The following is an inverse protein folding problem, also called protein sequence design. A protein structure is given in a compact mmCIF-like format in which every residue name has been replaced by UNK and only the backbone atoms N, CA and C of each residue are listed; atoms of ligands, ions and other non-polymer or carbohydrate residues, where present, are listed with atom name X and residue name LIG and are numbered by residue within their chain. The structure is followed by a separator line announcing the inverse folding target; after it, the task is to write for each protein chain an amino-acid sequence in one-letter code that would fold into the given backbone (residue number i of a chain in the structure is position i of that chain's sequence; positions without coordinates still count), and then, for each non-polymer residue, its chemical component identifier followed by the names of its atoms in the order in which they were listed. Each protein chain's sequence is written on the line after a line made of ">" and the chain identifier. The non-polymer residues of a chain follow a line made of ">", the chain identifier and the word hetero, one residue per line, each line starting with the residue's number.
data_IF_382051733180
#
_entry.id   IF_382051733180
#
_cell.length_a   1.000
_cell.length_b   1.000
_cell.length_c   1.000
_cell.angle_alpha   90.00
_cell.angle_beta   90.00
_cell.angle_gamma   90.00
#
_symmetry.space_group_name_H-M   'P 1'
#
loop_
_entity.id
_entity.type
_entity.pdbx_description
1 polymer ?
#
# COMPACT_ATOMS: atom_id res chain seq x y z
N UNK A 1 -39.22 65.94 18.20
CA UNK A 1 -37.94 64.90 19.19
C UNK A 1 -37.69 64.16 18.18
N UNK A 2 -36.52 63.95 17.27
CA UNK A 2 -35.61 62.72 16.39
C UNK A 2 -35.47 61.82 17.28
N UNK A 3 -35.76 60.44 17.39
CA UNK A 3 -35.48 59.23 18.05
C UNK A 3 -34.02 59.07 17.19
N UNK A 4 -32.76 58.61 18.22
CA UNK A 4 -31.44 58.70 18.15
C UNK A 4 -31.48 57.13 17.87
N UNK A 5 -30.69 57.02 16.39
CA UNK A 5 -29.88 55.12 16.52
C UNK A 5 -28.94 55.33 17.43
N UNK A 6 -29.11 54.09 18.33
CA UNK A 6 -28.43 53.51 18.71
C UNK A 6 -26.86 53.69 18.45
N UNK A 7 -25.86 52.97 18.71
CA UNK A 7 -24.32 53.22 18.30
C UNK A 7 -24.00 51.79 17.80
N UNK A 8 -23.68 51.70 16.66
CA UNK A 8 -22.70 50.73 16.12
C UNK A 8 -21.81 50.19 16.41
N UNK A 9 -21.67 48.41 16.98
CA UNK A 9 -20.91 47.46 17.51
C UNK A 9 -19.77 47.96 16.41
N UNK A 10 -18.36 48.23 17.19
CA UNK A 10 -17.15 47.70 16.74
C UNK A 10 -17.00 46.17 15.95
N UNK A 11 -15.90 46.28 14.97
CA UNK A 11 -15.94 45.21 14.14
C UNK A 11 -15.16 43.56 15.17
N UNK A 12 -15.33 42.33 15.05
CA UNK A 12 -14.70 41.36 15.33
C UNK A 12 -13.39 41.78 15.59
N UNK A 13 -11.91 41.16 16.34
CA UNK A 13 -10.62 41.40 16.51
C UNK A 13 -10.40 40.24 15.15
N UNK A 14 -9.59 40.70 14.16
CA UNK A 14 -9.11 39.43 13.26
C UNK A 14 -8.94 37.88 14.43
N UNK A 15 -8.98 37.24 13.58
CA UNK A 15 -8.79 35.78 13.88
C UNK A 15 -7.00 35.11 14.47
N UNK A 16 -6.52 34.93 15.09
CA UNK A 16 -5.25 34.67 15.18
C UNK A 16 -4.82 33.45 14.37
N UNK A 17 -3.83 33.79 13.62
CA UNK A 17 -3.60 32.70 12.73
C UNK A 17 -3.04 31.69 13.07
N UNK A 18 -4.30 30.67 14.09
CA UNK A 18 -3.27 29.27 15.00
C UNK A 18 -5.14 28.75 14.27
N UNK A 19 -5.98 29.31 13.60
CA UNK A 19 -7.02 28.46 13.56
C UNK A 19 -7.01 27.55 12.20
N UNK A 20 -5.70 27.06 11.44
CA UNK A 20 -5.18 26.63 10.13
C UNK A 20 -4.65 25.28 9.91
N UNK A 21 -4.80 24.73 11.36
CA UNK A 21 -4.63 23.13 11.81
C UNK A 21 -5.03 22.19 11.93
N UNK A 22 -6.40 22.28 11.43
CA UNK A 22 -7.55 21.37 11.96
C UNK A 22 -7.62 20.44 10.58
N UNK A 23 -7.76 20.83 9.39
CA UNK A 23 -7.38 20.44 8.15
C UNK A 23 -7.12 18.57 7.77
N UNK A 24 -6.07 18.06 9.00
CA UNK A 24 -5.60 16.94 7.92
C UNK A 24 -6.08 15.51 8.15
N UNK A 25 -6.48 14.74 7.56
CA UNK A 25 -6.87 13.61 7.40
C UNK A 25 -6.48 12.99 8.51
N UNK A 26 -7.95 12.73 9.52
CA UNK A 26 -7.60 11.73 10.43
C UNK A 26 -7.40 10.33 10.22
N UNK A 27 -6.33 9.69 10.39
CA UNK A 27 -5.56 8.48 10.08
C UNK A 27 -6.44 7.23 11.25
N UNK A 28 -6.77 6.50 10.64
CA UNK A 28 -7.40 5.67 11.71
C UNK A 28 -5.85 5.05 12.38
N UNK A 29 -6.23 5.11 13.67
CA UNK A 29 -5.71 4.09 14.60
C UNK A 29 -5.78 2.40 14.41
N UNK A 30 -4.72 2.07 13.83
CA UNK A 30 -5.14 0.37 13.82
C UNK A 30 -6.04 -0.67 15.26
N UNK A 31 -6.99 -1.16 14.84
CA UNK A 31 -7.47 -1.58 15.53
C UNK A 31 -6.46 -3.13 16.37
N UNK A 32 -7.15 -2.81 18.06
CA UNK A 32 -7.10 -3.46 19.16
C UNK A 32 -6.45 -5.11 19.24
N UNK A 33 -5.22 -5.15 19.43
CA UNK A 33 -5.20 -5.52 21.42
C UNK A 33 -3.73 -5.81 21.21
N UNK A 34 -2.96 -4.33 22.14
CA UNK A 34 -1.71 -4.20 22.68
C UNK A 34 -0.88 -5.15 23.77
N UNK A 35 -0.24 -5.53 23.37
CA UNK A 35 1.10 -5.51 24.54
C UNK A 35 2.88 -5.77 24.00
N UNK A 36 2.98 -4.68 24.83
CA UNK A 36 4.44 -3.97 24.87
C UNK A 36 5.05 -2.68 24.92
N UNK A 37 5.03 -2.29 25.90
CA UNK A 37 5.85 -0.39 26.17
C UNK A 37 7.23 -1.04 25.56
N UNK A 38 7.35 -0.99 24.00
CA UNK A 38 8.74 -1.05 22.97
C UNK A 38 9.72 0.20 23.69
N UNK A 39 10.72 -0.03 24.07
CA UNK A 39 11.93 1.24 24.45
C UNK A 39 11.71 1.72 22.46
N UNK A 40 11.48 3.19 22.84
CA UNK A 40 11.51 3.80 20.99
C UNK A 40 10.51 3.53 20.43
N UNK A 41 9.53 3.25 20.68
CA UNK A 41 8.51 3.18 19.77
C UNK A 41 8.31 2.05 18.76
N UNK A 42 9.24 1.12 18.86
CA UNK A 42 9.19 0.09 18.13
C UNK A 42 8.18 -1.24 19.08
N UNK A 43 7.15 -1.85 17.96
CA UNK A 43 6.26 -2.50 18.33
C UNK A 43 6.22 -3.67 17.18
N UNK A 44 6.57 -5.23 17.89
CA UNK A 44 6.82 -6.57 17.36
C UNK A 44 5.02 -7.13 17.14
N UNK A 45 5.11 -7.34 16.37
CA UNK A 45 3.37 -7.96 16.39
C UNK A 45 3.41 -9.20 15.36
N UNK A 46 2.62 -10.24 15.76
CA UNK A 46 2.47 -11.46 15.16
C UNK A 46 1.33 -11.46 13.97
N UNK A 47 1.40 -11.69 12.61
CA UNK A 47 0.53 -12.11 11.40
C UNK A 47 0.44 -13.47 10.70
N UNK A 48 0.00 -14.52 11.32
CA UNK A 48 0.06 -15.51 11.43
C UNK A 48 1.50 -16.02 12.09
N UNK A 49 1.98 -16.52 11.10
CA UNK A 49 3.53 -16.87 11.18
C UNK A 49 4.60 -15.91 11.05
N UNK A 50 4.26 -14.26 10.33
CA UNK A 50 4.86 -13.51 10.50
C UNK A 50 5.33 -12.98 11.82
N UNK A 51 6.31 -12.20 11.82
CA UNK A 51 6.86 -11.68 12.71
C UNK A 51 7.05 -10.13 12.78
N UNK A 52 6.79 -9.13 12.72
CA UNK A 52 6.54 -8.29 12.15
C UNK A 52 7.02 -6.78 13.44
N UNK A 53 8.34 -6.62 13.16
CA UNK A 53 9.07 -5.01 13.84
C UNK A 53 7.88 -3.81 12.92
N UNK A 54 7.28 -2.54 14.09
CA UNK A 54 7.09 -1.75 13.73
C UNK A 54 7.10 -0.24 14.36
N UNK A 55 7.80 0.71 13.88
CA UNK A 55 7.71 1.92 14.61
C UNK A 55 7.37 3.09 14.83
N UNK A 56 6.46 3.52 15.70
CA UNK A 56 5.36 4.02 15.70
C UNK A 56 5.41 5.61 16.08
N UNK A 57 7.10 5.68 16.30
CA UNK A 57 7.84 6.91 17.02
C UNK A 57 8.90 7.19 16.34
N UNK A 58 9.94 6.69 15.60
CA UNK A 58 10.75 7.18 15.39
C UNK A 58 10.94 7.62 13.55
N UNK A 59 10.16 7.83 12.44
CA UNK A 59 9.82 8.00 11.19
C UNK A 59 9.23 8.96 10.44
N UNK A 60 8.55 9.92 11.18
CA UNK A 60 7.49 10.83 11.17
C UNK A 60 6.55 11.00 9.93
N UNK A 61 6.35 9.70 9.97
CA UNK A 61 5.80 9.19 8.55
C UNK A 61 4.80 7.58 8.79
N UNK A 62 3.95 7.13 7.89
CA UNK A 62 2.93 6.20 7.99
C UNK A 62 3.70 5.11 7.33
N UNK A 63 5.57 4.80 7.04
CA UNK A 63 5.97 3.49 6.32
C UNK A 63 5.98 2.84 7.42
N UNK A 64 5.77 3.00 8.83
CA UNK A 64 6.42 2.39 9.57
C UNK A 64 5.47 1.10 10.78
N UNK A 65 3.86 1.61 10.32
CA UNK A 65 3.11 0.33 10.70
C UNK A 65 2.51 -0.32 9.54
N UNK A 66 1.92 -1.61 10.22
CA UNK A 66 1.08 -2.57 9.43
C UNK A 66 -0.23 -2.13 9.31
N UNK A 67 -0.79 -1.31 7.77
CA UNK A 67 -1.87 -0.96 7.64
C UNK A 67 -3.39 -1.86 7.43
N UNK A 68 -4.36 -1.34 7.67
CA UNK A 68 -5.30 -2.00 7.07
C UNK A 68 -5.12 -2.85 5.61
N UNK A 69 -4.89 -2.10 4.62
CA UNK A 69 -4.55 -2.41 3.64
C UNK A 69 -3.43 -3.42 2.92
N UNK A 70 -2.56 -3.48 3.69
CA UNK A 70 -1.67 -4.31 4.16
C UNK A 70 -1.68 -5.82 4.42
N UNK A 71 -2.64 -5.57 5.50
CA UNK A 71 -3.47 -6.88 6.06
C UNK A 71 -4.21 -7.49 4.80
N UNK A 72 -5.06 -6.81 4.20
CA UNK A 72 -6.12 -6.78 3.57
C UNK A 72 -5.16 -7.81 1.79
N UNK A 73 -4.02 -7.19 2.12
CA UNK A 73 -3.04 -7.91 1.11
C UNK A 73 -2.76 -9.48 1.19
N UNK A 74 -2.66 -9.65 2.84
CA UNK A 74 -2.12 -10.85 3.23
C UNK A 74 -3.52 -11.65 3.24
N UNK A 75 -4.85 -11.50 3.40
CA UNK A 75 -5.77 -12.11 3.04
C UNK A 75 -5.94 -12.26 2.06
N UNK A 76 -5.59 -11.78 0.78
CA UNK A 76 -5.44 -12.08 -0.68
C UNK A 76 -4.95 -13.33 -0.38
N UNK A 77 -3.06 -12.76 -0.56
CA UNK A 77 -2.20 -13.92 -0.59
C UNK A 77 -2.68 -15.25 -0.33
N UNK A 78 -3.31 -15.59 1.17
CA UNK A 78 -3.83 -16.49 1.43
C UNK A 78 -4.89 -17.71 0.44
N UNK A 79 -5.09 -16.83 -0.80
CA UNK A 79 -6.07 -17.90 -1.40
C UNK A 79 -5.48 -18.59 -2.56
N UNK A 80 -5.37 -19.60 -3.00
CA UNK A 80 -4.90 -20.17 -4.00
C UNK A 80 -4.66 -19.74 -5.24
N UNK A 81 -5.72 -18.81 -6.15
CA UNK A 81 -5.26 -17.72 -6.87
C UNK A 81 -4.54 -17.12 -6.89
N UNK A 82 -4.52 -16.14 -5.43
CA UNK A 82 -3.12 -15.40 -5.49
C UNK A 82 -1.97 -15.96 -5.07
N UNK A 83 -2.16 -17.22 -4.24
CA UNK A 83 -0.56 -18.02 -4.33
C UNK A 83 0.02 -18.39 -5.38
N UNK A 84 -0.53 -18.86 -6.66
CA UNK A 84 -0.49 -19.51 -7.95
C UNK A 84 0.05 -18.26 -9.09
N UNK A 85 -0.72 -17.20 -8.72
CA UNK A 85 -0.28 -15.83 -9.36
C UNK A 85 1.23 -15.50 -8.98
N UNK A 86 1.77 -15.45 -7.69
CA UNK A 86 2.93 -15.10 -7.30
C UNK A 86 4.06 -16.34 -7.34
N UNK A 87 3.74 -17.49 -7.52
CA UNK A 87 4.57 -18.75 -7.76
C UNK A 87 5.18 -18.43 -8.62
N UNK A 88 6.58 -18.55 -8.46
CA UNK A 88 7.86 -18.33 -9.24
C UNK A 88 7.80 -17.05 -10.18
N UNK A 89 7.41 -16.15 -10.05
CA UNK A 89 7.28 -15.07 -9.95
C UNK A 89 8.49 -14.48 -10.15
N UNK A 90 8.97 -12.62 -10.69
CA UNK A 90 9.28 -11.78 -10.26
C UNK A 90 7.94 -10.22 -9.77
N UNK A 91 8.65 -9.94 -8.37
CA UNK A 91 7.41 -9.48 -8.02
C UNK A 91 8.49 -8.07 -7.33
N UNK A 92 7.39 -6.94 -7.53
CA UNK A 92 7.56 -5.80 -7.29
C UNK A 92 6.74 -5.20 -5.99
N UNK A 93 7.25 -4.82 -4.91
CA UNK A 93 6.77 -4.02 -3.93
C UNK A 93 7.04 -2.63 -3.89
N UNK A 94 6.12 -1.71 -3.86
CA UNK A 94 6.17 -0.40 -4.06
C UNK A 94 5.92 -0.33 -2.91
N UNK A 95 6.53 1.00 -2.10
CA UNK A 95 6.24 1.50 -0.91
C UNK A 95 6.40 0.44 0.00
N UNK A 96 7.04 -0.30 0.72
CA UNK A 96 7.18 -1.52 1.38
C UNK A 96 7.06 -1.16 2.89
N UNK A 97 6.89 0.06 3.55
CA UNK A 97 7.35 0.28 4.70
C UNK A 97 7.61 -0.86 5.74
N UNK A 98 6.85 -1.56 6.20
CA UNK A 98 7.38 -2.70 7.04
C UNK A 98 7.72 -4.11 6.49
N UNK A 99 7.68 -3.90 4.75
CA UNK A 99 7.84 -4.90 4.03
C UNK A 99 6.92 -6.73 4.13
N UNK A 100 5.66 -6.32 5.11
CA UNK A 100 5.01 -7.70 5.08
C UNK A 100 4.30 -8.29 4.42
N UNK A 101 4.10 -7.60 3.13
CA UNK A 101 3.38 -8.39 1.91
C UNK A 101 5.00 -8.39 1.05
N UNK A 102 6.09 -8.16 0.50
CA UNK A 102 7.07 -8.78 0.32
C UNK A 102 7.27 -9.69 0.95
N UNK A 103 7.21 -10.05 2.17
CA UNK A 103 7.38 -11.28 3.14
C UNK A 103 6.70 -12.55 2.49
N UNK A 104 5.60 -11.74 2.68
CA UNK A 104 4.33 -13.06 2.17
C UNK A 104 4.59 -13.54 0.92
N UNK A 105 4.77 -12.46 -0.42
CA UNK A 105 5.04 -13.01 -1.58
C UNK A 105 6.70 -13.94 -1.78
N UNK A 106 7.32 -13.42 -1.22
CA UNK A 106 8.50 -14.57 -0.90
C UNK A 106 8.10 -15.80 -0.16
N UNK A 107 7.42 -16.25 0.88
CA UNK A 107 7.15 -17.50 1.16
C UNK A 107 6.20 -17.92 0.46
N UNK A 108 5.85 -17.09 -1.17
CA UNK A 108 4.87 -17.70 -2.06
C UNK A 108 5.81 -18.31 -3.35
N UNK A 109 6.76 -18.63 -3.17
CA UNK A 109 8.25 -18.93 -3.65
C UNK A 109 8.32 -17.90 -5.30
N UNK A 110 8.34 -16.44 -4.92
CA UNK A 110 8.64 -15.39 -5.85
C UNK A 110 9.73 -14.77 -5.48
N UNK A 111 10.29 -14.35 -6.31
CA UNK A 111 11.31 -13.26 -6.07
C UNK A 111 11.31 -12.17 -6.24
N UNK A 112 11.24 -11.70 -5.48
CA UNK A 112 11.07 -9.92 -4.73
C UNK A 112 11.96 -8.85 -4.84
N UNK A 113 11.46 -7.81 -4.48
CA UNK A 113 12.13 -6.16 -4.87
C UNK A 113 11.03 -5.30 -4.18
N UNK A 114 11.69 -5.18 -2.63
CA UNK A 114 11.02 -4.34 -2.10
C UNK A 114 11.44 -3.12 -2.14
N UNK A 115 10.21 -2.30 -2.05
CA UNK A 115 11.16 -0.66 -2.59
C UNK A 115 10.24 0.23 -1.33
N UNK A 116 10.78 1.31 -1.05
CA UNK A 116 10.50 2.51 -0.75
C UNK A 116 10.97 4.05 -0.89
N UNK A 117 10.87 4.78 -0.71
CA UNK A 117 12.15 6.07 -0.95
C UNK A 117 12.07 6.60 0.58
N UNK A 118 11.80 6.04 1.37
CA UNK A 118 12.64 6.31 3.09
C UNK A 118 13.10 5.47 3.28
N UNK A 119 14.73 5.89 3.76
CA UNK A 119 15.66 5.10 4.12
C UNK A 119 15.58 3.98 5.48
N UNK A 120 14.64 4.86 6.12
CA UNK A 120 14.05 3.76 7.56
C UNK A 120 13.46 3.02 7.26
N UNK A 121 12.34 3.18 6.10
CA UNK A 121 11.55 2.15 6.12
C UNK A 121 12.37 0.57 5.27
N UNK A 122 13.86 1.15 4.69
CA UNK A 122 14.34 0.13 3.98
C UNK A 122 14.81 -0.56 4.81
N UNK A 123 15.48 0.08 6.21
CA UNK A 123 16.00 -0.46 7.39
C UNK A 123 15.02 -1.70 8.20
N UNK A 124 14.04 -1.11 8.38
CA UNK A 124 13.17 -1.94 8.80
C UNK A 124 12.39 -3.30 7.99
N UNK A 125 12.09 -2.93 6.84
CA UNK A 125 12.12 -4.21 5.56
C UNK A 125 13.02 -5.52 5.95
N UNK A 126 14.23 -4.60 6.05
CA UNK A 126 15.19 -5.43 6.22
C UNK A 126 15.88 -6.04 7.76
N UNK A 127 15.07 -5.60 8.69
CA UNK A 127 14.96 -6.20 9.88
C UNK A 127 14.07 -7.43 9.78
N UNK A 128 12.90 -7.04 9.53
CA UNK A 128 11.31 -8.29 9.38
C UNK A 128 12.27 -8.85 8.73
N UNK A 129 12.86 -8.72 6.96
CA UNK A 129 13.02 -9.94 6.27
C UNK A 129 13.89 -10.88 7.17
N UNK A 130 15.05 -10.42 8.08
CA UNK A 130 15.62 -11.45 8.77
C UNK A 130 15.35 -12.24 10.01
N UNK A 131 14.16 -11.44 10.28
CA UNK A 131 13.28 -12.21 12.04
C UNK A 131 12.36 -13.26 10.77
N UNK A 132 12.45 -13.38 9.73
CA UNK A 132 11.10 -13.86 9.25
C UNK A 132 12.07 -14.89 7.81
N UNK A 133 13.46 -14.66 8.29
CA UNK A 133 14.26 -15.62 6.90
C UNK A 133 13.88 -17.16 7.26
N UNK A 134 13.58 -17.97 8.26
CA UNK A 134 13.02 -19.39 8.55
C UNK A 134 11.83 -19.72 7.62
N UNK A 135 11.39 -18.61 7.61
CA UNK A 135 9.73 -18.79 6.77
C UNK A 135 9.91 -18.94 5.24
N UNK A 136 11.01 -18.62 4.45
CA UNK A 136 11.84 -18.45 3.26
C UNK A 136 12.27 -19.30 2.41
N UNK A 137 11.70 -19.63 0.82
CA UNK A 137 12.46 -20.93 0.44
C UNK A 137 14.28 -20.30 0.39
N UNK A 138 15.22 -21.46 0.33
CA UNK A 138 16.45 -21.37 1.01
C UNK A 138 17.04 -20.52 -0.11
N UNK A 139 16.54 -20.54 -1.32
CA UNK A 139 16.92 -19.77 -2.70
C UNK A 139 16.69 -18.52 -3.30
N UNK A 140 15.56 -18.11 -2.32
CA UNK A 140 14.89 -16.46 -2.60
C UNK A 140 15.42 -15.74 -1.25
N UNK A 141 15.76 -14.37 -2.26
CA UNK A 141 16.23 -13.37 -1.15
C UNK A 141 15.04 -12.51 -1.59
N UNK A 142 14.74 -11.69 -0.79
CA UNK A 142 13.84 -10.51 -0.84
C UNK A 142 15.03 -9.18 -0.84
N UNK A 143 15.28 -8.82 -2.18
CA UNK A 143 16.14 -7.61 -2.48
C UNK A 143 15.74 -6.24 -1.96
N UNK A 144 16.29 -5.23 -1.65
CA UNK A 144 15.64 -4.20 -0.67
C UNK A 144 16.32 -2.93 -1.43
N UNK A 145 15.65 -2.01 -2.02
CA UNK A 145 16.66 -0.90 -2.99
C UNK A 145 15.45 0.14 -2.65
N UNK A 146 16.00 1.29 -2.49
CA UNK A 146 15.25 2.67 -2.72
C UNK A 146 14.56 2.69 -4.16
N UNK A 147 13.17 3.86 -3.77
CA UNK A 147 12.13 3.98 -5.30
C UNK A 147 11.69 4.97 -4.74
N UNK A 148 11.88 5.92 -5.00
CA UNK A 148 11.08 7.80 -4.92
C UNK A 148 10.35 7.52 -6.44
N UNK A 149 8.91 6.96 -6.46
CA UNK A 149 7.98 7.18 -7.47
C UNK A 149 8.07 8.28 -8.68
N UNK A 150 7.84 8.06 -9.91
CA UNK A 150 8.75 8.90 -10.80
C UNK A 150 9.79 9.72 -11.03
N UNK A 151 10.86 9.49 -9.94
CA UNK A 151 12.14 9.17 -9.96
C UNK A 151 12.75 8.33 -11.22
N UNK A 152 13.23 8.90 -12.43
CA UNK A 152 13.70 8.28 -13.35
C UNK A 152 15.04 7.55 -13.27
N UNK A 153 15.81 7.98 -12.39
CA UNK A 153 17.51 7.40 -11.83
C UNK A 153 17.40 6.03 -11.18
N UNK A 154 15.93 6.48 -10.13
CA UNK A 154 15.84 5.16 -9.06
C UNK A 154 14.86 3.83 -10.09
N UNK A 155 13.93 4.45 -11.25
CA UNK A 155 13.54 3.87 -12.03
C UNK A 155 14.04 2.69 -13.16
N UNK A 156 15.37 3.87 -13.47
CA UNK A 156 16.80 2.95 -14.31
C UNK A 156 17.16 1.97 -13.33
N UNK A 157 17.91 2.68 -12.67
CA UNK A 157 18.49 1.38 -11.48
C UNK A 157 17.88 0.08 -11.46
N UNK A 158 16.53 0.27 -10.81
CA UNK A 158 15.69 -0.76 -11.03
C UNK A 158 15.37 -1.74 -12.25
N UNK A 159 15.43 -1.08 -12.84
CA UNK A 159 15.46 -1.98 -14.59
C UNK A 159 16.96 -2.07 -14.73
N UNK A 160 17.71 -1.67 -14.04
CA UNK A 160 19.01 -2.12 -14.77
C UNK A 160 19.44 -3.28 -14.13
N UNK A 161 19.17 -3.37 -13.07
CA UNK A 161 19.15 -4.48 -11.76
C UNK A 161 18.50 -6.01 -12.28
N UNK A 162 17.01 -5.43 -12.24
CA UNK A 162 15.84 -6.70 -11.73
C UNK A 162 15.47 -6.46 -13.29
N UNK A 163 15.21 -5.67 -14.26
CA UNK A 163 14.44 -5.65 -15.30
C UNK A 163 12.68 -5.66 -14.91
N UNK A 164 12.18 -5.77 -15.60
CA UNK A 164 10.30 -5.56 -15.47
C UNK A 164 9.92 -6.63 -14.61
N UNK A 165 8.98 -6.21 -14.03
CA UNK A 165 8.44 -7.27 -13.15
C UNK A 165 7.21 -8.24 -13.57
N UNK A 166 6.73 -9.43 -13.51
CA UNK A 166 5.36 -9.88 -13.60
C UNK A 166 4.31 -9.44 -12.96
N UNK A 167 4.40 -9.25 -11.31
CA UNK A 167 3.72 -8.79 -10.70
C UNK A 167 4.13 -7.58 -9.89
N UNK A 168 3.41 -6.43 -9.81
CA UNK A 168 3.53 -5.08 -8.86
C UNK A 168 2.68 -4.82 -8.23
N UNK A 169 3.01 -5.00 -6.82
CA UNK A 169 2.26 -5.07 -4.86
C UNK A 169 2.53 -3.23 -4.88
N UNK A 170 0.90 -3.16 -4.65
CA UNK A 170 1.04 -1.15 -3.47
C UNK A 170 0.52 -1.91 -2.28
N UNK A 171 0.64 -1.30 -0.93
CA UNK A 171 -0.51 -1.50 -0.29
C UNK A 171 -0.70 0.37 0.67
N UNK A 172 -1.76 0.54 0.32
CA UNK A 172 -2.40 1.93 0.96
C UNK A 172 -1.58 3.18 0.03
N UNK A 173 -1.13 2.85 -1.20
CA UNK A 173 -0.02 4.28 -1.91
C UNK A 173 -0.97 4.97 -2.07
N UNK A 174 -2.09 5.32 -2.31
CA UNK A 174 -2.96 6.53 -2.67
C UNK A 174 -3.50 7.62 -2.02
N UNK A 175 -2.79 7.51 -0.65
CA UNK A 175 -3.08 8.86 0.06
C UNK A 175 -2.17 9.83 -0.23
N UNK A 176 -1.11 9.65 -0.65
CA UNK A 176 -0.14 10.67 -1.41
C UNK A 176 -0.71 11.37 -2.68
N UNK A 177 -0.67 12.60 -2.83
CA UNK A 177 -1.01 13.09 -3.58
C UNK A 177 0.06 13.22 -4.96
N UNK A 178 0.24 11.98 -5.48
CA UNK A 178 0.94 11.93 -6.84
C UNK A 178 0.29 11.92 -8.22
N UNK A 179 -0.05 13.09 -9.07
CA UNK A 179 -0.43 13.39 -9.98
C UNK A 179 -0.18 12.55 -10.85
N UNK A 180 0.64 11.54 -10.64
CA UNK A 180 0.84 10.86 -12.42
C UNK A 180 2.38 9.55 -11.69
N UNK A 181 3.34 10.19 -10.90
CA UNK A 181 4.78 9.38 -10.49
C UNK A 181 4.68 8.13 -10.18
N UNK A 182 3.55 7.72 -9.62
CA UNK A 182 3.24 6.25 -9.37
C UNK A 182 2.34 5.38 -10.68
N UNK A 183 1.71 6.34 -11.43
CA UNK A 183 1.68 5.49 -12.76
C UNK A 183 2.65 5.17 -13.36
N UNK A 184 3.53 6.60 -13.70
CA UNK A 184 4.80 6.36 -14.90
C UNK A 184 5.86 5.21 -14.13
N UNK A 185 5.97 5.24 -12.93
CA UNK A 185 6.88 3.88 -11.97
C UNK A 185 6.28 2.77 -12.36
N UNK A 186 5.06 2.28 -12.19
CA UNK A 186 4.26 0.65 -12.54
C UNK A 186 3.89 0.66 -13.96
N UNK A 187 3.63 1.79 -14.82
CA UNK A 187 3.94 1.64 -16.51
C UNK A 187 5.06 1.25 -17.13
N UNK A 188 6.22 1.42 -16.23
CA UNK A 188 8.02 1.56 -16.62
C UNK A 188 8.51 0.39 -15.67
N UNK A 189 8.07 -0.25 -15.03
CA UNK A 189 8.50 -1.56 -14.28
C UNK A 189 7.92 -2.06 -14.62
N UNK A 190 6.03 -2.22 -15.13
CA UNK A 190 5.53 -3.74 -15.19
C UNK A 190 5.73 -4.39 -16.33
N UNK A 191 5.75 -5.59 -16.29
CA UNK A 191 6.22 -6.35 -18.01
C UNK A 191 4.72 -6.18 -18.70
N UNK A 192 4.59 -6.61 -20.07
CA UNK A 192 3.85 -6.76 -21.21
C UNK A 192 2.23 -7.08 -20.84
N UNK A 193 2.40 -7.86 -19.93
CA UNK A 193 1.40 -9.29 -19.66
C UNK A 193 1.27 -9.21 -17.66
N UNK A 194 2.21 -8.43 -17.85
CA UNK A 194 1.78 -8.22 -15.83
C UNK A 194 0.69 -7.71 -15.03
N UNK A 195 0.87 -7.99 -13.97
CA UNK A 195 -0.03 -7.91 -13.11
C UNK A 195 -0.10 -6.81 -12.09
N UNK A 196 -0.57 -5.73 -11.75
CA UNK A 196 -0.54 -4.96 -10.65
C UNK A 196 -1.51 -4.57 -9.52
N UNK A 197 -1.50 -5.09 -8.69
CA UNK A 197 -2.23 -5.22 -7.59
C UNK A 197 -2.49 -3.82 -6.05
N UNK A 198 -3.45 -3.60 -5.98
CA UNK A 198 -3.13 -2.17 -5.10
C UNK A 198 -4.26 -2.51 -4.01
N UNK A 199 -4.05 -2.53 -2.53
CA UNK A 199 -5.28 -2.32 -1.70
C UNK A 199 -4.79 -0.92 -0.88
N UNK A 200 -6.09 -0.48 -0.96
CA UNK A 200 -5.69 1.25 -0.29
C UNK A 200 -7.17 1.06 0.65
N UNK A 201 -6.90 1.75 2.13
CA UNK A 201 -7.68 2.89 2.81
C UNK A 201 -8.67 3.87 2.09
N UNK A 202 -9.96 3.72 2.07
CA UNK A 202 -10.09 5.18 1.20
C UNK A 202 -10.09 6.33 2.26
N UNK A 203 -9.48 7.32 1.70
CA UNK A 203 -9.25 8.34 2.14
C UNK A 203 -9.91 9.68 1.70
N UNK A 204 -9.85 9.68 0.40
CA UNK A 204 -10.18 10.72 -0.44
C UNK A 204 -10.49 10.43 -1.74
N UNK A 205 -11.95 9.31 -1.62
CA UNK A 205 -12.68 8.51 -2.84
C UNK A 205 -12.38 8.84 -4.20
N UNK A 206 -12.77 10.41 -4.57
CA UNK A 206 -12.70 11.26 -5.77
C UNK A 206 -11.15 11.54 -6.04
N UNK A 207 -10.06 11.42 -5.39
CA UNK A 207 -8.86 11.65 -5.93
C UNK A 207 -8.59 10.12 -6.58
N UNK A 208 -8.49 9.80 -5.36
CA UNK A 208 -8.66 7.93 -5.45
C UNK A 208 -8.94 7.41 -6.95
N UNK A 209 -10.22 7.72 -6.86
CA UNK A 209 -10.46 7.20 -8.24
C UNK A 209 -10.14 7.93 -9.59
N UNK A 210 -10.22 9.29 -9.39
CA UNK A 210 -9.25 10.15 -10.58
C UNK A 210 -7.76 9.37 -10.76
N UNK A 211 -7.36 9.59 -9.62
CA UNK A 211 -5.59 8.56 -9.98
C UNK A 211 -6.53 7.45 -10.75
N UNK A 212 -7.16 6.33 -10.22
CA UNK A 212 -7.31 4.62 -10.63
C UNK A 212 -8.03 4.85 -12.03
N UNK A 213 -8.68 6.08 -12.55
CA UNK A 213 -9.11 6.28 -14.27
C UNK A 213 -7.83 6.44 -14.70
N UNK A 214 -6.80 7.38 -14.43
CA UNK A 214 -5.86 7.36 -15.20
C UNK A 214 -4.86 6.09 -15.25
N UNK A 215 -4.47 5.01 -14.62
CA UNK A 215 -4.47 3.55 -15.27
C UNK A 215 -5.20 3.11 -15.94
N UNK A 216 -6.68 3.58 -16.56
CA UNK A 216 -7.34 2.81 -17.18
C UNK A 216 -6.72 3.26 -18.59
N UNK A 217 -6.32 3.87 -18.94
CA UNK A 217 -5.43 4.47 -20.33
C UNK A 217 -4.44 3.12 -20.70
N UNK A 218 -4.14 2.50 -19.81
CA UNK A 218 -2.99 1.79 -19.96
C UNK A 218 -3.09 0.28 -19.55
N UNK A 219 -3.93 0.30 -18.35
CA UNK A 219 -4.10 -1.04 -17.82
C UNK A 219 -5.69 -1.79 -17.99
N UNK A 220 -5.70 -2.76 -18.20
CA UNK A 220 -7.86 -3.28 -17.83
C UNK A 220 -7.41 -3.08 -16.28
N UNK A 221 -8.41 -2.38 -15.86
CA UNK A 221 -8.14 -2.07 -14.71
C UNK A 221 -9.50 -3.29 -14.14
N UNK A 222 -9.61 -3.76 -13.06
CA UNK A 222 -10.53 -4.22 -12.59
C UNK A 222 -10.64 -4.29 -10.51
N UNK A 223 -11.57 -3.58 -10.05
CA UNK A 223 -12.56 -3.74 -9.21
C UNK A 223 -12.52 -4.96 -8.37
N UNK A 224 -12.28 -5.17 -7.29
CA UNK A 224 -11.99 -6.61 -6.43
C UNK A 224 -12.59 -6.26 -5.54
N UNK A 225 -14.02 -7.06 -4.70
CA UNK A 225 -13.74 -6.80 -3.17
C UNK A 225 -13.74 -7.92 -2.86
N UNK A 226 -13.43 -7.76 -1.55
CA UNK A 226 -12.17 -8.91 -0.73
C UNK A 226 -14.12 -10.39 -0.02
N UNK A 227 -14.96 -9.41 -0.17
CA UNK A 227 -16.13 -10.71 -0.03
C UNK A 227 -16.69 -11.51 -1.10
N UNK A 228 -15.74 -10.95 -2.58
CA UNK A 228 -16.17 -11.78 -3.73
C UNK A 228 -15.33 -12.47 -4.61
N UNK A 229 -13.91 -12.79 -3.92
CA UNK A 229 -12.38 -13.29 -4.59
C UNK A 229 -12.95 -14.74 -5.23
N UNK A 230 -13.66 -15.54 -4.59
CA UNK A 230 -13.96 -16.57 -4.92
C UNK A 230 -13.76 -17.05 -6.75
N UNK A 231 -14.84 -15.68 -7.12
CA UNK A 231 -15.12 -16.25 -8.69
C UNK A 231 -14.36 -15.02 -9.95
N UNK A 232 -13.97 -13.58 -9.03
CA UNK A 232 -13.30 -13.19 -9.80
C UNK A 232 -12.04 -13.16 -11.25
N UNK A 233 -11.28 -14.19 -10.60
CA UNK A 233 -9.88 -14.38 -11.08
C UNK A 233 -9.86 -15.61 -12.14
N UNK A 234 -11.11 -16.17 -12.35
CA UNK A 234 -10.72 -17.68 -13.56
C UNK A 234 -10.98 -16.75 -14.80
N UNK A 235 -11.19 -15.40 -14.35
CA UNK A 235 -11.45 -14.64 -16.07
C UNK A 235 -10.07 -13.84 -16.77
N UNK A 236 -8.71 -14.19 -16.07
CA UNK A 236 -7.54 -13.07 -16.64
C UNK A 236 -7.15 -14.09 -17.97
N UNK A 237 -7.60 -14.98 -18.02
CA UNK A 237 -6.90 -15.62 -19.72
C UNK A 237 -7.71 -15.29 -20.85
N UNK A 238 -8.36 -14.18 -21.08
CA UNK A 238 -9.49 -14.16 -21.85
C UNK A 238 -9.45 -12.53 -22.17
N UNK A 239 -8.34 -11.78 -22.30
CA UNK A 239 -8.46 -10.37 -22.78
C UNK A 239 -7.27 -10.35 -23.62
N UNK A 240 -6.91 -10.60 -24.89
CA UNK A 240 -6.02 -10.73 -25.65
C UNK A 240 -6.66 -9.78 -27.01
N UNK A 241 -6.40 -8.29 -26.86
CA UNK A 241 -6.97 -7.70 -28.40
C UNK A 241 -5.96 -5.90 -27.67
N UNK A 242 -6.10 -5.65 -26.95
CA UNK A 242 -6.71 -4.13 -26.33
C UNK A 242 -5.02 -3.28 -26.52
N UNK A 243 -4.18 -3.69 -26.92
CA UNK A 243 -2.94 -3.30 -26.61
C UNK A 243 -2.32 -2.45 -25.17
N UNK A 244 -2.87 -2.74 -24.15
CA UNK A 244 -2.35 -2.71 -22.74
C UNK A 244 -1.58 -3.26 -22.52
N UNK A 245 -1.09 -2.60 -21.38
CA UNK A 245 0.24 -3.44 -20.43
C UNK A 245 0.56 -4.50 -19.59
N UNK A 246 -1.08 -4.30 -19.53
CA UNK A 246 -1.64 -5.61 -18.13
C UNK A 246 -2.93 -5.30 -17.75
N UNK A 247 -2.87 -6.23 -16.25
CA UNK A 247 -3.95 -5.71 -15.32
C UNK A 247 -3.79 -5.42 -14.67
N UNK A 248 -4.42 -4.25 -13.72
CA UNK A 248 -4.69 -3.63 -12.24
C UNK A 248 -5.84 -4.07 -11.87
N UNK A 249 -5.85 -4.69 -10.70
CA UNK A 249 -6.40 -5.12 -9.49
C UNK A 249 -6.23 -3.80 -8.47
N UNK A 250 -7.75 -3.55 -8.19
CA UNK A 250 -7.71 -2.84 -6.99
C UNK A 250 -9.09 -3.36 -6.07
N UNK A 251 -8.45 -3.04 -4.33
CA UNK A 251 -9.67 -3.67 -3.67
C UNK A 251 -8.87 -2.28 -2.22
N UNK A 252 -10.30 -1.82 -2.05
CA UNK A 252 -10.67 -0.78 -0.68
C UNK A 252 -10.76 -2.16 0.05
N UNK A 253 -9.76 -1.71 1.63
CA UNK A 253 -10.08 -2.24 2.90
C UNK A 253 -11.28 -1.69 3.99
N UNK A 254 -11.99 -2.50 3.68
CA UNK A 254 -13.74 -1.65 4.38
C UNK A 254 -13.13 -2.15 5.79
N UNK A 255 -13.51 -1.20 7.01
CA UNK A 255 -13.35 -1.46 8.06
C UNK A 255 -14.18 -2.16 8.90
N UNK A 256 -15.35 -3.55 7.85
CA UNK A 256 -16.51 -3.66 8.52
C UNK A 256 -16.38 -4.76 8.81
N UNK A 257 -16.19 -4.84 10.40
CA UNK A 257 -16.48 -6.77 11.04
C UNK A 257 -15.74 -7.67 10.48
N UNK A 258 -14.21 -8.00 10.74
CA UNK A 258 -13.99 -9.33 10.86
C UNK A 258 -14.96 -9.72 12.26
N UNK A 259 -15.74 -10.00 12.60
CA UNK A 259 -16.09 -10.46 14.07
C UNK A 259 -16.89 -11.66 14.06
N UNK A 260 -16.46 -12.76 13.65
CA UNK A 260 -17.10 -13.84 13.84
C UNK A 260 -17.81 -14.90 12.39
N UNK A 261 -17.02 -15.17 11.42
CA UNK A 261 -18.16 -16.24 11.15
C UNK A 261 -17.45 -17.74 11.45
N UNK A 262 -17.49 -17.96 12.72
CA UNK A 262 -17.46 -19.74 13.22
C UNK A 262 -18.48 -19.44 14.45
N UNK A 263 -19.71 -19.83 13.44
CA UNK A 263 -20.87 -20.52 14.17
C UNK A 263 -21.48 -21.27 12.76
N UNK A 264 -21.35 -22.54 13.02
CA UNK A 264 -21.95 -23.75 12.94
C UNK A 264 -22.47 -24.67 13.91
#
# INVERSE_FOLDING_TARGET
>A
MQQGQPPAQPPPPPRSQDERASDRPHIPAPLQRESGNGLLGLKVRNFGPLVITQNYQGMGGTGSAVWQAAEAMLQMMKLPAYMSMLHGRKVLELGAGTGINSIAAAMSNATVVATDKDPDSLVLVQSNIQANQHLLPSRHHVAVRTLAWGNQENIQAIKDEFGLFDVILGSDLLFEALHGELLVTIYELCAMQGVVILTHSPRDYRREQSLLDSFSAYFTTNEVRLTTIIHTLRTCCVVQSSGHVGCLYHTYAQSEVLLNTNEV
#
